data_IF_639193841121
#
_entry.id   IF_639193841121
#
_cell.length_a   1.000
_cell.length_b   1.000
_cell.length_c   1.000
_cell.angle_alpha   90.00
_cell.angle_beta   90.00
_cell.angle_gamma   90.00
#
_symmetry.space_group_name_H-M   'P 1'
#
loop_
_entity.id
_entity.type
_entity.pdbx_description
1 polymer ?
#
# COMPACT_ATOMS: atom_id res chain seq x y z
N UNK A 1 11.40 -19.57 -71.12
CA UNK A 1 10.22 -19.14 -70.77
C UNK A 1 10.20 -17.87 -69.97
N UNK A 2 9.26 -17.25 -70.42
CA UNK A 2 9.34 -15.75 -69.79
C UNK A 2 8.28 -15.26 -68.57
N UNK A 3 8.99 -14.81 -67.19
CA UNK A 3 7.93 -14.82 -66.38
C UNK A 3 7.36 -13.54 -66.31
N UNK A 4 5.85 -14.03 -66.32
CA UNK A 4 4.60 -12.24 -66.47
C UNK A 4 4.39 -12.13 -65.05
N UNK A 5 4.78 -11.02 -64.51
CA UNK A 5 4.69 -10.15 -63.40
C UNK A 5 3.22 -9.65 -63.67
N UNK A 6 2.76 -9.80 -62.44
CA UNK A 6 1.16 -8.91 -62.19
C UNK A 6 1.92 -7.32 -61.96
N UNK A 7 1.63 -6.67 -61.93
CA UNK A 7 1.99 -5.32 -62.21
C UNK A 7 0.89 -4.08 -61.40
N UNK A 8 -0.68 -4.69 -61.59
CA UNK A 8 -1.33 -4.10 -60.46
C UNK A 8 -2.42 -5.28 -60.14
N UNK A 9 -3.07 -5.19 -59.41
CA UNK A 9 -4.85 -5.78 -58.84
C UNK A 9 -5.61 -4.05 -58.33
N UNK A 10 -7.04 -3.88 -58.80
CA UNK A 10 -7.63 -2.92 -58.76
C UNK A 10 -8.83 -4.11 -57.65
N UNK A 11 -8.81 -3.81 -56.68
CA UNK A 11 -10.76 -3.96 -55.73
C UNK A 11 -11.39 -2.77 -55.94
N UNK A 12 -12.69 -3.20 -55.89
CA UNK A 12 -13.47 -2.21 -56.31
C UNK A 12 -14.70 -2.65 -55.39
N UNK A 13 -14.72 -1.88 -54.18
CA UNK A 13 -15.54 -2.33 -53.03
C UNK A 13 -16.82 -1.48 -53.17
N UNK A 14 -17.99 -2.17 -53.76
CA UNK A 14 -19.00 -1.76 -53.63
C UNK A 14 -19.67 -0.55 -52.10
N UNK A 15 -20.46 0.62 -52.91
CA UNK A 15 -20.87 1.47 -51.50
C UNK A 15 -21.54 0.90 -50.79
N UNK A 16 -22.29 0.01 -50.23
CA UNK A 16 -22.67 -0.68 -49.26
C UNK A 16 -21.71 -1.26 -48.87
N UNK A 17 -20.82 -1.76 -49.01
CA UNK A 17 -19.39 -2.38 -48.17
C UNK A 17 -18.64 -1.61 -47.98
N UNK A 18 -18.48 -0.11 -48.49
CA UNK A 18 -17.86 0.84 -48.20
C UNK A 18 -18.28 1.61 -47.19
N UNK A 19 -19.35 1.69 -46.94
CA UNK A 19 -20.52 2.51 -45.91
C UNK A 19 -19.81 1.49 -44.12
N UNK A 20 -20.43 0.07 -44.56
CA UNK A 20 -19.79 -0.54 -43.31
C UNK A 20 -18.62 -1.04 -43.12
N UNK A 21 -17.33 -0.74 -43.24
CA UNK A 21 -16.03 -0.36 -43.61
C UNK A 21 -15.58 0.72 -42.86
N UNK A 22 -16.21 1.82 -42.82
CA UNK A 22 -16.69 3.15 -42.14
C UNK A 22 -16.54 2.89 -41.08
N UNK A 23 -18.17 2.12 -41.08
CA UNK A 23 -18.62 2.23 -39.74
C UNK A 23 -17.85 1.00 -38.67
N UNK A 24 -17.09 0.48 -39.11
CA UNK A 24 -16.35 -0.66 -38.46
C UNK A 24 -15.10 0.21 -37.91
N UNK A 25 -14.52 0.47 -38.59
CA UNK A 25 -13.52 1.81 -38.57
C UNK A 25 -13.81 2.77 -37.22
N UNK A 26 -14.67 3.39 -37.66
CA UNK A 26 -15.28 4.29 -36.24
C UNK A 26 -15.66 3.46 -35.03
N UNK A 27 -16.05 2.40 -34.89
CA UNK A 27 -16.54 1.33 -33.96
C UNK A 27 -14.74 1.07 -33.25
N UNK A 28 -13.96 0.55 -33.63
CA UNK A 28 -12.65 0.03 -33.61
C UNK A 28 -11.87 1.25 -33.10
N UNK A 29 -12.13 2.48 -33.55
CA UNK A 29 -11.46 3.85 -32.78
C UNK A 29 -12.38 4.26 -31.62
N UNK A 30 -13.59 3.81 -31.30
CA UNK A 30 -14.29 4.12 -30.23
C UNK A 30 -13.67 3.09 -29.11
N UNK A 31 -13.64 1.61 -29.29
CA UNK A 31 -12.93 0.89 -28.58
C UNK A 31 -11.29 0.96 -28.03
N UNK A 32 -10.60 2.09 -29.05
CA UNK A 32 -9.40 1.97 -28.90
C UNK A 32 -9.46 3.24 -27.52
N UNK A 33 -9.95 3.95 -27.78
CA UNK A 33 -10.04 5.42 -26.90
C UNK A 33 -10.89 5.13 -25.44
N UNK A 34 -11.77 4.18 -25.65
CA UNK A 34 -11.83 3.57 -24.37
C UNK A 34 -11.33 2.25 -23.80
N UNK A 35 -10.61 1.52 -24.16
CA UNK A 35 -8.89 0.73 -23.69
C UNK A 35 -7.84 1.80 -22.89
N UNK A 36 -7.84 2.83 -24.03
CA UNK A 36 -6.57 3.97 -23.31
C UNK A 36 -7.35 4.84 -22.16
N UNK A 37 -8.27 5.02 -22.16
CA UNK A 37 -9.00 5.29 -20.59
C UNK A 37 -8.80 4.80 -19.73
N UNK A 38 -8.94 3.44 -19.67
CA UNK A 38 -8.96 2.26 -18.66
C UNK A 38 -8.07 2.08 -18.37
N UNK A 39 -6.73 2.12 -19.37
CA UNK A 39 -5.48 1.47 -19.00
C UNK A 39 -4.93 3.28 -17.97
N UNK A 40 -5.63 4.81 -18.48
CA UNK A 40 -5.18 5.62 -18.11
C UNK A 40 -5.54 5.47 -16.06
N UNK A 41 -7.21 5.42 -16.36
CA UNK A 41 -7.45 4.76 -15.01
C UNK A 41 -7.12 3.72 -13.78
N UNK A 42 -6.27 2.69 -14.51
CA UNK A 42 -5.55 1.79 -13.98
C UNK A 42 -4.45 2.14 -13.42
N UNK A 43 -3.32 2.90 -14.21
CA UNK A 43 -2.34 3.73 -13.90
C UNK A 43 -2.35 4.85 -12.53
N UNK A 44 -4.10 5.63 -12.76
CA UNK A 44 -4.69 6.41 -11.63
C UNK A 44 -4.69 5.86 -10.38
N UNK A 45 -5.16 4.41 -10.63
CA UNK A 45 -5.38 3.57 -9.25
C UNK A 45 -4.12 2.53 -8.74
N UNK A 46 -3.00 2.46 -9.39
CA UNK A 46 -1.76 1.98 -8.82
C UNK A 46 -1.10 3.00 -8.34
N UNK A 47 -1.72 4.72 -9.00
CA UNK A 47 -0.84 5.61 -7.92
C UNK A 47 -1.32 5.74 -7.04
N UNK A 48 -2.50 5.61 -7.00
CA UNK A 48 -3.77 5.47 -5.71
C UNK A 48 -3.27 4.20 -4.34
N UNK A 49 -2.55 3.41 -4.78
CA UNK A 49 -2.35 1.97 -4.27
C UNK A 49 -0.95 2.16 -3.79
N UNK A 50 -0.40 3.07 -3.60
CA UNK A 50 0.70 3.51 -3.26
C UNK A 50 0.55 2.44 -1.67
N UNK A 51 0.82 1.81 -1.22
CA UNK A 51 0.73 1.15 0.19
C UNK A 51 1.97 2.31 0.62
N UNK A 52 2.17 3.23 1.14
CA UNK A 52 3.28 3.12 2.02
C UNK A 52 3.34 1.99 3.19
N UNK A 53 4.57 1.14 2.99
CA UNK A 53 4.71 0.28 4.22
C UNK A 53 5.40 1.07 5.28
N UNK A 54 4.12 0.96 6.63
CA UNK A 54 4.61 1.83 7.67
C UNK A 54 5.80 1.54 8.26
N UNK A 55 6.67 1.46 7.40
CA UNK A 55 8.15 0.80 7.94
C UNK A 55 9.11 2.00 7.86
N UNK A 56 8.08 3.20 6.87
CA UNK A 56 9.22 4.71 6.77
C UNK A 56 9.23 5.67 7.34
N UNK A 57 7.94 6.08 7.84
CA UNK A 57 7.63 7.26 8.50
C UNK A 57 7.23 7.35 10.37
N UNK A 58 7.51 5.85 10.51
CA UNK A 58 7.11 5.68 11.78
C UNK A 58 8.19 6.44 12.83
N UNK A 59 7.73 6.85 14.33
CA UNK A 59 8.63 7.43 15.64
C UNK A 59 10.14 5.96 15.81
N UNK A 60 10.87 5.91 15.66
CA UNK A 60 12.09 4.63 15.80
C UNK A 60 11.70 4.29 17.66
N UNK A 61 11.14 3.33 17.85
CA UNK A 61 11.17 2.85 19.83
C UNK A 61 12.68 2.28 19.76
N UNK A 62 13.45 2.46 20.51
CA UNK A 62 14.84 1.70 20.68
C UNK A 62 14.76 1.35 22.05
N UNK A 63 14.59 -0.17 22.18
CA UNK A 63 14.75 -0.73 23.74
C UNK A 63 15.90 -1.39 24.00
N UNK A 64 16.32 -0.96 25.05
CA UNK A 64 17.99 -1.36 25.27
C UNK A 64 17.99 -2.80 26.33
N UNK A 65 16.93 -2.85 26.32
CA UNK A 65 16.61 -4.40 27.38
C UNK A 65 15.37 -4.37 28.13
N UNK A 66 15.02 -5.49 28.95
CA UNK A 66 13.97 -5.64 29.77
C UNK A 66 14.22 -5.26 30.99
N UNK A 67 15.03 -4.09 31.22
CA UNK A 67 15.00 -3.26 32.61
C UNK A 67 14.45 -2.29 32.47
N UNK A 68 14.21 -1.35 31.59
CA UNK A 68 13.79 -0.26 31.58
C UNK A 68 12.44 -0.18 30.48
N UNK A 69 11.42 1.15 30.75
CA UNK A 69 10.42 1.11 30.01
C UNK A 69 10.52 2.20 29.15
N UNK A 70 10.76 2.51 27.94
CA UNK A 70 10.90 3.69 27.41
C UNK A 70 9.32 4.40 27.07
N UNK A 71 9.55 5.48 26.87
CA UNK A 71 8.11 6.33 26.86
C UNK A 71 7.91 6.82 25.15
N UNK A 72 6.70 7.21 24.81
CA UNK A 72 6.47 7.30 23.13
C UNK A 72 4.93 8.17 23.36
N UNK A 73 5.08 9.54 22.74
CA UNK A 73 3.91 10.36 22.73
C UNK A 73 3.15 10.14 21.55
N UNK A 74 1.93 9.82 21.77
CA UNK A 74 1.09 9.36 20.93
C UNK A 74 -0.70 10.13 20.98
N UNK A 75 -1.47 10.37 19.77
CA UNK A 75 -2.75 10.93 19.45
C UNK A 75 -3.63 9.91 20.49
N UNK A 76 -4.22 10.66 21.31
CA UNK A 76 -5.18 10.03 21.75
C UNK A 76 -6.51 9.27 21.08
N UNK A 77 -7.09 7.95 21.08
CA UNK A 77 -7.95 7.47 20.49
C UNK A 77 -7.35 7.19 18.99
N UNK A 78 -6.38 6.92 18.67
CA UNK A 78 -5.43 6.81 17.46
C UNK A 78 -5.08 5.62 17.03
N UNK A 79 -5.24 4.92 16.23
CA UNK A 79 -4.64 3.48 16.19
C UNK A 79 -3.32 3.70 14.96
N UNK A 80 -2.19 2.83 15.80
CA UNK A 80 -0.81 2.59 15.35
C UNK A 80 -0.78 1.44 14.76
N UNK A 81 0.43 1.26 13.59
CA UNK A 81 0.99 -0.06 13.60
C UNK A 81 2.41 -0.12 14.47
N UNK A 82 2.78 -1.26 14.73
CA UNK A 82 3.48 -1.31 15.80
C UNK A 82 4.73 -2.60 14.61
N UNK A 83 5.68 -2.40 13.88
CA UNK A 83 6.49 -2.98 13.63
C UNK A 83 7.80 -3.08 14.20
N UNK A 84 7.99 -4.62 15.05
CA UNK A 84 9.30 -5.12 15.30
C UNK A 84 10.49 -5.63 14.60
N UNK A 85 11.77 -4.91 14.54
CA UNK A 85 12.60 -5.22 13.21
C UNK A 85 13.22 -6.33 13.50
N UNK A 86 13.96 -6.61 14.90
CA UNK A 86 15.03 -7.40 15.63
C UNK A 86 14.90 -8.02 16.83
N UNK A 87 13.81 -7.80 17.14
CA UNK A 87 13.49 -8.67 18.85
C UNK A 87 12.19 -7.96 19.33
N UNK A 88 11.82 -9.11 20.21
CA UNK A 88 10.34 -8.91 20.81
C UNK A 88 9.99 -7.78 21.63
N UNK A 89 9.14 -6.86 20.94
CA UNK A 89 8.22 -5.35 21.90
C UNK A 89 7.23 -5.61 22.28
N UNK A 90 6.90 -5.17 23.43
CA UNK A 90 6.01 -4.94 24.38
C UNK A 90 5.37 -3.19 24.37
N UNK A 91 4.39 -3.12 24.09
CA UNK A 91 3.75 -1.78 23.94
C UNK A 91 2.33 -1.91 25.02
N UNK A 92 2.27 -0.75 25.81
CA UNK A 92 1.37 -0.50 27.00
C UNK A 92 0.68 0.56 27.28
N UNK A 93 -0.02 0.76 28.47
CA UNK A 93 -0.86 2.25 28.49
C UNK A 93 -0.14 2.72 29.69
N UNK A 94 0.74 1.74 30.46
CA UNK A 94 1.70 2.21 31.95
C UNK A 94 2.32 1.70 31.63
N UNK A 95 3.21 1.72 32.61
CA UNK A 95 4.82 0.74 33.23
C UNK A 95 4.84 -0.59 32.46
N UNK A 96 5.16 -1.42 31.81
CA UNK A 96 5.47 -2.80 32.01
C UNK A 96 5.43 -3.86 32.41
N UNK A 97 5.52 -3.55 33.53
CA UNK A 97 5.54 -4.15 34.95
C UNK A 97 4.63 -5.34 35.41
N UNK A 98 3.86 -6.39 34.90
CA UNK A 98 2.58 -6.57 35.10
C UNK A 98 1.60 -6.97 33.78
N UNK A 99 0.99 -7.76 33.35
CA UNK A 99 0.53 -7.93 32.17
C UNK A 99 -0.86 -7.53 31.81
N UNK A 100 -1.61 -6.25 33.33
CA UNK A 100 -2.37 -5.97 33.03
C UNK A 100 -3.32 -4.84 32.19
N UNK A 101 -1.59 -4.11 31.32
CA UNK A 101 -1.92 -2.41 30.70
C UNK A 101 -1.24 -2.98 29.38
N UNK A 102 -0.85 -4.29 29.10
CA UNK A 102 -0.48 -4.38 27.96
C UNK A 102 -1.21 -4.38 26.69
N UNK A 103 -1.60 -3.42 25.58
CA UNK A 103 -1.62 -3.34 24.41
C UNK A 103 -1.61 -4.36 23.01
N UNK A 104 -0.19 -4.74 23.39
CA UNK A 104 0.19 -5.74 22.76
C UNK A 104 1.68 -6.49 22.64
N UNK A 105 2.26 -7.36 22.59
CA UNK A 105 3.76 -7.86 22.26
C UNK A 105 3.69 -8.22 20.79
N UNK A 106 4.62 -7.97 20.28
CA UNK A 106 5.12 -7.97 18.79
C UNK A 106 6.57 -8.44 18.40
N UNK A 107 6.60 -10.08 18.06
CA UNK A 107 7.37 -10.50 18.05
C UNK A 107 8.49 -9.67 16.64
N UNK A 108 10.20 -10.12 16.60
CA UNK A 108 10.41 -9.81 15.18
C UNK A 108 9.86 -9.84 14.02
N UNK A 109 10.20 -9.41 13.06
CA UNK A 109 9.42 -9.45 11.94
C UNK A 109 8.06 -9.23 11.70
N UNK A 110 7.20 -9.12 12.67
CA UNK A 110 5.75 -8.50 13.18
C UNK A 110 5.37 -7.48 13.11
N UNK A 111 3.90 -7.03 12.57
CA UNK A 111 3.69 -5.86 12.32
C UNK A 111 2.02 -6.04 13.50
N UNK A 112 1.90 -5.22 14.50
CA UNK A 112 0.69 -5.14 14.79
C UNK A 112 0.59 -3.77 15.10
N UNK A 113 -1.44 -4.38 15.14
CA UNK A 113 -2.13 -2.52 15.27
C UNK A 113 -2.47 -2.56 16.33
N UNK A 114 -2.21 -1.07 17.46
CA UNK A 114 -2.90 -1.01 18.52
C UNK A 114 -3.17 0.06 18.32
N UNK A 115 -4.78 0.56 19.43
CA UNK A 115 -5.62 1.23 19.32
C UNK A 115 -5.18 2.16 20.46
N UNK A 116 -5.15 3.01 20.88
CA UNK A 116 -4.62 3.76 21.64
C UNK A 116 -6.16 4.72 22.95
N UNK A 117 -6.57 3.97 23.85
CA UNK A 117 -7.79 4.34 24.36
C UNK A 117 -7.65 6.17 24.66
N UNK A 118 -8.99 6.16 24.54
CA UNK A 118 -9.10 7.66 24.93
C UNK A 118 -8.39 7.98 25.94
N UNK A 119 -8.03 9.31 26.47
CA UNK A 119 -7.30 10.59 27.04
C UNK A 119 -5.93 10.18 27.21
N UNK A 120 -5.43 8.82 26.90
CA UNK A 120 -3.70 8.45 27.03
C UNK A 120 -3.29 8.82 25.79
N UNK A 121 -1.97 9.94 25.98
CA UNK A 121 -1.22 10.81 24.88
C UNK A 121 0.48 9.98 24.92
N UNK A 122 0.69 8.83 26.48
CA UNK A 122 1.82 8.23 26.39
C UNK A 122 1.87 6.70 26.41
N UNK A 123 2.78 5.87 25.76
CA UNK A 123 2.23 4.58 25.45
C UNK A 123 3.64 4.34 26.16
N UNK A 124 4.02 3.09 26.87
CA UNK A 124 5.07 2.91 27.37
C UNK A 124 5.53 1.47 26.40
N UNK A 125 6.89 1.25 25.76
CA UNK A 125 7.47 0.71 25.36
C UNK A 125 8.61 -0.37 26.22
N UNK A 126 8.89 -1.43 25.75
CA UNK A 126 10.23 -2.13 25.82
C UNK A 126 10.11 -3.72 24.96
N UNK A 127 11.97 -3.22 25.25
CA UNK A 127 12.71 -4.68 24.67
C UNK A 127 12.89 -5.79 25.09
N UNK A 128 12.33 -6.77 24.91
CA UNK A 128 12.96 -8.20 25.86
C UNK A 128 13.96 -8.92 25.63
N UNK A 129 14.84 -7.93 24.27
CA UNK A 129 16.25 -7.83 23.71
C UNK A 129 16.49 -6.94 23.37
N UNK A 130 17.76 -6.36 23.41
CA UNK A 130 18.61 -5.16 22.59
C UNK A 130 17.89 -4.78 21.19
N UNK A 131 16.54 -4.17 20.81
CA UNK A 131 16.00 -4.09 19.76
C UNK A 131 15.19 -2.91 19.72
N UNK A 132 14.84 -2.32 18.00
CA UNK A 132 14.16 -1.81 17.39
C UNK A 132 12.91 -1.57 17.12
N UNK A 133 11.13 -0.61 17.13
CA UNK A 133 10.61 -1.48 16.75
C UNK A 133 10.32 0.05 15.93
N UNK A 134 9.20 0.42 15.47
CA UNK A 134 8.47 1.47 14.13
C UNK A 134 7.22 1.82 14.43
N UNK A 135 6.73 2.44 15.33
CA UNK A 135 5.56 3.20 15.36
C UNK A 135 4.94 4.46 14.26
N UNK A 136 3.83 3.61 13.70
CA UNK A 136 3.36 4.91 13.08
C UNK A 136 2.10 4.72 13.22
N UNK A 137 1.45 6.45 13.07
CA UNK A 137 0.26 6.44 13.08
C UNK A 137 -0.81 5.93 11.84
N UNK A 138 -1.57 5.07 12.03
CA UNK A 138 -2.97 4.68 10.86
C UNK A 138 -3.52 6.24 10.51
N UNK A 139 -3.77 6.75 9.58
CA UNK A 139 -4.43 7.90 9.54
C UNK A 139 -5.47 7.25 8.03
N UNK A 140 -6.93 7.43 8.48
CA UNK A 140 -7.08 7.57 7.07
C UNK A 140 -7.58 8.77 6.40
N UNK A 141 -6.99 8.99 5.38
CA UNK A 141 -6.84 9.82 4.20
C UNK A 141 -8.52 9.46 3.69
#
# INVERSE_FOLDING_TARGET
MARRWIQSVSIEVDEDTGAVLVDLGDALNGVLDAVTELGGGINDLVAMLKLEPVAGSGQLLTGAGMSTDGTVTVVAGASYTVTANDGTFHVGVATLDGNDDYLASVPAGVTRIVTVPAGITTLYYRALSGATARLARIVNT
#
